data_IF_962215816938
#
_entry.id   IF_962215816938
#
_cell.length_a   1.000
_cell.length_b   1.000
_cell.length_c   1.000
_cell.angle_alpha   90.00
_cell.angle_beta   90.00
_cell.angle_gamma   90.00
#
_symmetry.space_group_name_H-M   'P 1'
#
loop_
_entity.id
_entity.type
_entity.pdbx_description
1 polymer ?
#
# COMPACT_ATOMS: atom_id res chain seq x y z
N UNK A 1 -61.82 -39.37 1.40
CA UNK A 1 -60.62 -40.16 1.73
C UNK A 1 -59.32 -39.60 0.87
N UNK A 2 -59.72 -39.88 -0.51
CA UNK A 2 -58.20 -39.18 -1.29
C UNK A 2 -57.64 -38.03 -0.97
N UNK A 3 -58.85 -37.03 -1.62
CA UNK A 3 -58.39 -35.49 -1.40
C UNK A 3 -57.93 -35.16 -0.35
N UNK A 4 -58.25 -35.81 0.92
CA UNK A 4 -58.25 -35.09 2.21
C UNK A 4 -57.08 -35.87 2.49
N UNK A 5 -56.30 -36.39 2.38
CA UNK A 5 -54.73 -37.05 2.13
C UNK A 5 -53.50 -36.39 1.07
N UNK A 6 -54.13 -35.97 -0.06
CA UNK A 6 -53.26 -34.51 -0.72
C UNK A 6 -53.13 -33.67 -0.20
N UNK A 7 -54.73 -33.07 0.36
CA UNK A 7 -54.66 -31.56 1.43
C UNK A 7 -53.36 -31.65 2.68
N UNK A 8 -53.06 -32.99 3.51
CA UNK A 8 -52.14 -33.07 4.26
C UNK A 8 -51.08 -33.47 3.77
N UNK A 9 -50.63 -33.80 2.86
CA UNK A 9 -49.24 -34.04 2.04
C UNK A 9 -49.03 -32.75 1.65
N UNK A 10 -49.30 -31.88 1.27
CA UNK A 10 -49.29 -30.76 0.37
C UNK A 10 -49.00 -29.93 1.78
N UNK A 11 -49.65 -29.78 2.55
CA UNK A 11 -49.38 -28.71 3.85
C UNK A 11 -47.81 -29.52 4.49
N UNK A 12 -47.98 -30.68 4.72
CA UNK A 12 -46.76 -31.51 5.23
C UNK A 12 -45.43 -30.97 4.41
N UNK A 13 -45.35 -30.89 3.06
CA UNK A 13 -44.22 -29.91 2.24
C UNK A 13 -44.34 -28.92 2.27
N UNK A 14 -45.37 -27.84 2.87
CA UNK A 14 -45.31 -26.50 3.03
C UNK A 14 -44.64 -26.59 4.16
N UNK A 15 -45.19 -26.75 5.58
CA UNK A 15 -44.59 -27.14 6.27
C UNK A 15 -43.25 -27.31 6.74
N UNK A 16 -42.64 -28.43 6.03
CA UNK A 16 -40.92 -28.56 5.90
C UNK A 16 -40.27 -27.73 4.84
N UNK A 17 -41.10 -26.89 3.86
CA UNK A 17 -40.31 -26.05 3.36
C UNK A 17 -40.41 -24.96 4.10
N UNK A 18 -41.15 -24.35 4.67
CA UNK A 18 -41.19 -23.40 6.10
C UNK A 18 -40.18 -23.37 7.04
N UNK A 19 -39.69 -24.34 7.33
CA UNK A 19 -39.50 -25.01 8.67
C UNK A 19 -37.47 -25.27 8.49
N UNK A 20 -37.22 -25.22 7.58
CA UNK A 20 -35.97 -25.33 6.30
C UNK A 20 -35.60 -23.99 6.07
N UNK A 21 -36.37 -23.30 5.18
CA UNK A 21 -36.41 -21.87 5.60
C UNK A 21 -35.71 -21.18 6.42
N UNK A 22 -36.50 -21.09 7.83
CA UNK A 22 -36.31 -20.97 8.71
C UNK A 22 -34.93 -21.30 9.82
N UNK A 23 -34.77 -22.39 9.33
CA UNK A 23 -33.55 -23.20 9.90
C UNK A 23 -32.16 -21.87 9.30
N UNK A 24 -32.71 -22.47 7.50
CA UNK A 24 -31.20 -21.62 7.21
C UNK A 24 -31.44 -19.95 6.80
N UNK A 25 -32.49 -19.39 7.60
CA UNK A 25 -32.39 -18.26 7.85
C UNK A 25 -31.54 -17.74 9.28
N UNK A 26 -32.01 -18.54 10.23
CA UNK A 26 -30.81 -18.31 11.34
C UNK A 26 -29.70 -18.78 11.46
N UNK A 27 -29.43 -19.46 10.57
CA UNK A 27 -27.92 -19.86 9.98
C UNK A 27 -27.14 -19.11 9.49
N UNK A 28 -28.11 -18.15 8.23
CA UNK A 28 -27.75 -16.95 7.53
C UNK A 28 -27.04 -15.94 8.79
N UNK A 29 -28.49 -15.20 9.61
CA UNK A 29 -28.22 -14.66 10.80
C UNK A 29 -27.30 -14.49 12.39
N UNK A 30 -27.00 -16.16 11.82
CA UNK A 30 -25.78 -16.25 13.05
C UNK A 30 -24.33 -16.74 12.21
N UNK A 31 -24.13 -16.09 11.30
CA UNK A 31 -23.26 -16.47 10.36
C UNK A 31 -22.02 -15.37 10.91
N UNK A 32 -21.44 -16.25 11.85
CA UNK A 32 -20.36 -14.99 12.28
C UNK A 32 -19.14 -14.30 11.09
N UNK A 33 -18.55 -13.17 11.76
CA UNK A 33 -17.83 -12.78 10.50
C UNK A 33 -16.67 -13.61 9.94
N UNK A 34 -15.89 -14.28 10.76
CA UNK A 34 -14.76 -15.48 10.79
C UNK A 34 -15.07 -16.05 9.73
N UNK A 35 -16.63 -16.52 9.06
CA UNK A 35 -16.71 -17.33 8.02
C UNK A 35 -16.73 -16.93 6.72
N UNK A 36 -16.41 -15.39 6.90
CA UNK A 36 -16.32 -14.69 5.45
C UNK A 36 -14.83 -14.14 5.23
N UNK A 37 -13.70 -14.65 5.90
CA UNK A 37 -12.61 -14.62 5.80
C UNK A 37 -12.00 -14.57 4.08
N UNK A 38 -11.59 -13.64 3.54
CA UNK A 38 -10.67 -14.16 1.72
C UNK A 38 -9.44 -14.37 1.51
N UNK A 39 -9.65 -15.79 1.83
CA UNK A 39 -8.64 -16.32 1.30
C UNK A 39 -7.32 -16.17 0.27
N UNK A 40 -8.32 -15.50 -0.72
CA UNK A 40 -7.56 -15.38 -1.84
C UNK A 40 -6.73 -13.80 -1.93
N UNK A 41 -6.98 -13.33 -0.53
CA UNK A 41 -5.98 -12.08 -0.23
C UNK A 41 -5.20 -12.27 1.14
N UNK A 42 -6.03 -13.21 1.69
CA UNK A 42 -4.80 -13.70 2.66
C UNK A 42 -3.93 -14.98 2.81
N UNK A 43 -3.98 -15.50 1.56
CA UNK A 43 -2.75 -16.71 1.60
C UNK A 43 -1.52 -16.24 0.51
N UNK A 44 -1.75 -15.53 -0.30
CA UNK A 44 -0.91 -15.05 -1.32
C UNK A 44 0.02 -13.55 -0.42
N UNK A 45 -0.44 -13.13 0.73
CA UNK A 45 0.36 -12.57 2.00
C UNK A 45 1.45 -13.36 2.35
N UNK A 46 0.53 -13.93 3.46
CA UNK A 46 1.43 -14.88 4.01
C UNK A 46 2.48 -15.56 3.33
N UNK A 47 2.18 -15.78 2.27
CA UNK A 47 3.17 -16.56 1.13
C UNK A 47 4.11 -15.31 0.98
N UNK A 48 4.47 -14.16 0.52
CA UNK A 48 4.76 -13.41 0.38
C UNK A 48 5.66 -12.87 1.69
N UNK A 49 4.90 -12.74 2.66
CA UNK A 49 5.81 -13.19 4.21
C UNK A 49 6.42 -13.55 4.43
N UNK A 50 6.20 -14.79 4.33
CA UNK A 50 7.39 -16.16 4.34
C UNK A 50 8.19 -15.79 3.95
N UNK A 51 8.25 -15.72 2.80
CA UNK A 51 9.55 -15.81 1.25
C UNK A 51 10.19 -14.23 1.63
N UNK A 52 9.55 -13.01 2.39
CA UNK A 52 10.41 -12.01 3.16
C UNK A 52 11.28 -12.47 3.90
N UNK A 53 10.76 -13.31 4.97
CA UNK A 53 11.48 -13.73 6.49
C UNK A 53 12.99 -14.45 5.33
N UNK A 54 12.83 -15.17 4.66
CA UNK A 54 13.95 -15.70 4.06
C UNK A 54 14.73 -15.63 3.68
N UNK A 55 14.10 -14.12 2.61
CA UNK A 55 15.25 -13.36 2.13
C UNK A 55 15.95 -12.60 2.82
N UNK A 56 15.36 -11.93 3.86
CA UNK A 56 16.21 -10.92 4.81
C UNK A 56 17.22 -11.87 5.58
N UNK A 57 16.47 -13.09 5.92
CA UNK A 57 17.53 -14.09 6.82
C UNK A 57 18.71 -14.44 5.06
N UNK A 58 18.51 -14.43 4.30
CA UNK A 58 19.87 -15.01 3.27
C UNK A 58 20.31 -13.62 3.02
N UNK A 59 20.12 -12.18 2.89
CA UNK A 59 20.88 -10.90 2.62
C UNK A 59 21.14 -10.19 3.82
N UNK A 60 21.05 -10.77 5.00
CA UNK A 60 21.40 -10.05 6.29
C UNK A 60 22.37 -10.76 7.44
N UNK A 61 22.34 -11.96 6.96
CA UNK A 61 23.08 -13.15 7.84
C UNK A 61 24.95 -13.22 7.64
N UNK A 62 24.98 -12.92 6.12
CA UNK A 62 26.48 -12.99 6.04
C UNK A 62 26.92 -11.38 6.26
N UNK A 63 26.25 -10.26 5.77
CA UNK A 63 26.93 -8.91 6.27
C UNK A 63 26.81 -8.94 7.63
N UNK A 64 26.45 -9.17 8.58
CA UNK A 64 26.23 -8.83 10.28
C UNK A 64 27.40 -9.86 10.56
N UNK A 65 27.58 -11.39 9.89
CA UNK A 65 28.80 -11.57 10.26
C UNK A 65 30.29 -11.16 10.20
N UNK A 66 30.37 -10.72 8.59
CA UNK A 66 31.64 -9.64 8.45
C UNK A 66 31.18 -8.25 9.23
N UNK A 67 30.51 -8.37 9.84
CA UNK A 67 30.76 -6.76 10.66
C UNK A 67 30.82 -7.09 12.30
N UNK A 68 31.08 -8.14 12.72
CA UNK A 68 30.94 -9.12 13.65
C UNK A 68 29.87 -8.80 14.51
N UNK A 69 28.40 -8.84 14.02
CA UNK A 69 27.49 -8.21 14.42
C UNK A 69 26.69 -9.50 14.65
N UNK A 70 25.45 -9.04 15.86
CA UNK A 70 24.68 -10.52 16.23
C UNK A 70 24.08 -10.71 14.72
N UNK A 71 23.92 -12.11 13.86
CA UNK A 71 23.26 -12.36 12.05
C UNK A 71 22.25 -12.57 12.78
N UNK A 72 21.38 -12.52 13.62
CA UNK A 72 19.91 -13.19 13.40
C UNK A 72 19.26 -11.61 13.95
N UNK A 73 20.04 -10.70 14.63
CA UNK A 73 19.11 -9.41 15.15
C UNK A 73 17.95 -8.96 13.96
N UNK A 74 18.20 -8.83 12.64
CA UNK A 74 17.69 -8.14 11.78
C UNK A 74 16.21 -9.62 11.15
N UNK A 75 16.94 -10.65 11.38
CA UNK A 75 15.28 -11.68 11.24
C UNK A 75 14.72 -11.73 12.07
N UNK A 76 15.40 -11.26 13.43
CA UNK A 76 14.10 -12.08 14.90
C UNK A 76 13.04 -10.46 14.86
N UNK A 77 14.12 -9.57 14.31
CA UNK A 77 12.85 -7.72 14.26
C UNK A 77 12.01 -7.99 13.12
N UNK A 78 12.29 -8.64 11.90
CA UNK A 78 11.34 -9.22 11.13
C UNK A 78 10.25 -9.79 11.00
N UNK A 79 10.57 -10.36 11.72
CA UNK A 79 9.60 -11.76 12.17
C UNK A 79 8.80 -11.25 13.69
N UNK A 80 9.49 -10.68 14.22
CA UNK A 80 8.64 -9.67 14.85
C UNK A 80 7.27 -9.02 14.47
N UNK A 81 7.97 -7.89 13.69
CA UNK A 81 7.20 -7.09 12.96
C UNK A 81 5.81 -7.72 11.99
N UNK A 82 6.45 -8.84 11.06
CA UNK A 82 5.48 -9.84 10.46
C UNK A 82 4.36 -10.63 11.72
N UNK A 83 4.63 -10.69 12.83
CA UNK A 83 3.58 -11.36 14.00
C UNK A 83 2.97 -10.13 14.52
N UNK A 84 2.98 -9.23 14.82
CA UNK A 84 2.82 -7.88 14.93
C UNK A 84 1.93 -7.72 13.80
N UNK A 85 2.08 -7.78 13.00
CA UNK A 85 0.97 -7.28 11.56
C UNK A 85 -0.04 -8.47 11.59
N UNK A 86 0.00 -9.68 11.92
CA UNK A 86 -0.50 -11.16 11.88
C UNK A 86 -1.66 -10.21 12.80
N UNK A 87 -1.47 -9.53 14.31
CA UNK A 87 -2.42 -9.44 15.34
C UNK A 87 -2.58 -8.51 14.83
N UNK A 88 -2.44 -7.41 14.46
CA UNK A 88 -2.79 -5.99 13.94
C UNK A 88 -4.09 -6.23 12.92
N UNK A 89 -3.78 -7.48 11.82
CA UNK A 89 -4.86 -7.79 10.95
C UNK A 89 -5.92 -8.49 11.69
N UNK A 90 -5.70 -8.95 12.72
CA UNK A 90 -6.55 -10.34 13.21
C UNK A 90 -7.84 -9.15 13.87
N UNK A 91 -7.12 -8.15 14.66
CA UNK A 91 -7.89 -7.20 15.44
C UNK A 91 -8.57 -6.25 14.49
N UNK A 92 -8.40 -5.33 13.54
CA UNK A 92 -8.80 -4.66 12.57
C UNK A 92 -9.86 -5.42 11.71
N UNK A 93 -9.30 -6.92 11.66
CA UNK A 93 -10.71 -7.90 10.88
C UNK A 93 -11.70 -7.71 11.75
N UNK A 94 -11.92 -7.61 12.88
CA UNK A 94 -13.23 -7.66 14.23
C UNK A 94 -13.56 -6.74 13.92
N UNK A 95 -13.27 -5.23 14.03
CA UNK A 95 -13.96 -4.16 14.01
C UNK A 95 -14.29 -3.82 13.05
N UNK A 96 -15.70 -3.19 13.91
CA UNK A 96 -17.09 -2.89 13.13
C UNK A 96 -16.61 -1.60 11.85
N UNK A 97 -16.60 -1.76 10.64
CA UNK A 97 -16.63 -0.98 9.70
C UNK A 97 -17.12 0.39 9.87
N UNK A 98 -18.40 0.70 10.70
CA UNK A 98 -18.68 2.03 10.90
C UNK A 98 -17.48 2.72 11.53
N UNK A 99 -16.94 1.70 12.69
CA UNK A 99 -15.99 2.59 13.45
C UNK A 99 -15.09 3.19 12.34
N UNK A 100 -14.21 2.63 11.29
CA UNK A 100 -13.30 2.93 10.20
C UNK A 100 -13.75 3.85 9.36
N UNK A 101 -15.36 4.43 9.88
CA UNK A 101 -15.55 5.11 8.58
C UNK A 101 -15.87 7.28 9.32
N UNK A 102 -15.46 6.82 11.34
CA UNK A 102 -15.20 7.86 11.62
C UNK A 102 -14.31 9.64 11.40
N UNK A 103 -14.98 10.09 11.06
CA UNK A 103 -14.66 11.23 10.32
C UNK A 103 -13.59 12.15 11.39
N UNK A 104 -13.89 11.99 12.55
CA UNK A 104 -13.47 13.38 13.86
C UNK A 104 -11.95 12.12 13.49
N UNK A 105 -12.21 10.59 14.12
CA UNK A 105 -10.88 10.25 14.44
C UNK A 105 -9.79 10.05 13.17
N UNK A 106 -10.73 9.95 11.39
CA UNK A 106 -9.74 10.12 10.33
C UNK A 106 -8.82 11.40 10.31
N UNK A 107 -9.55 12.32 10.98
CA UNK A 107 -8.83 14.29 10.99
C UNK A 107 -7.94 14.15 12.19
N UNK A 108 -8.22 13.37 13.30
CA UNK A 108 -7.45 13.67 14.42
C UNK A 108 -6.00 13.12 13.93
N UNK A 109 -6.05 11.70 13.43
CA UNK A 109 -4.86 10.33 12.82
C UNK A 109 -3.71 11.20 11.75
N UNK A 110 -4.78 12.11 10.79
CA UNK A 110 -4.30 13.26 9.76
C UNK A 110 -3.61 14.31 10.41
N UNK A 111 -4.06 14.75 11.40
CA UNK A 111 -3.24 16.09 12.31
C UNK A 111 -1.98 15.57 12.72
N UNK A 112 -2.26 14.28 13.86
CA UNK A 112 -0.95 13.61 13.98
C UNK A 112 -0.40 13.39 13.28
N UNK A 113 -0.24 12.88 12.34
CA UNK A 113 0.92 12.48 11.43
C UNK A 113 1.54 13.66 10.60
N UNK A 114 0.65 14.49 10.44
CA UNK A 114 1.10 16.00 9.93
C UNK A 114 1.97 16.50 10.82
N UNK A 115 1.82 16.34 12.31
CA UNK A 115 2.54 16.75 13.17
C UNK A 115 3.81 16.04 13.30
N UNK A 116 3.59 14.95 13.20
CA UNK A 116 4.72 14.12 13.35
C UNK A 116 5.90 14.11 12.42
N UNK A 117 5.70 14.63 11.36
CA UNK A 117 6.32 14.88 10.16
C UNK A 117 6.88 16.18 10.18
N UNK A 118 6.18 17.10 10.77
CA UNK A 118 7.23 18.25 10.96
C UNK A 118 7.57 18.41 11.95
N UNK A 119 7.47 17.39 13.05
CA UNK A 119 8.12 16.95 14.20
C UNK A 119 9.85 17.04 13.95
N UNK A 120 9.52 15.92 12.64
CA UNK A 120 10.81 14.85 12.30
C UNK A 120 11.66 15.92 11.56
N UNK A 121 10.99 17.13 10.62
CA UNK A 121 11.85 18.08 10.06
C UNK A 121 12.53 18.72 10.79
N UNK A 122 11.62 19.90 12.13
CA UNK A 122 12.30 20.74 12.99
C UNK A 122 13.46 20.05 13.85
N UNK A 123 13.31 18.76 14.48
CA UNK A 123 14.19 18.68 15.58
C UNK A 123 15.67 18.35 15.06
N UNK A 124 16.48 19.10 15.72
CA UNK A 124 17.98 19.25 15.93
C UNK A 124 18.45 17.38 15.80
N UNK A 125 19.55 17.19 14.87
CA UNK A 125 20.37 15.99 14.52
C UNK A 125 20.66 15.32 16.05
N UNK A 126 20.98 16.19 16.93
CA UNK A 126 21.53 16.03 18.12
C UNK A 126 20.41 15.30 18.99
N UNK A 127 19.21 15.06 18.80
CA UNK A 127 17.88 14.36 19.51
C UNK A 127 17.97 13.47 18.83
N UNK A 128 18.16 12.20 20.15
CA UNK A 128 18.06 10.52 19.93
C UNK A 128 17.40 9.90 19.37
N UNK A 129 15.98 10.87 19.21
CA UNK A 129 14.81 10.26 19.06
C UNK A 129 14.84 10.58 17.50
N UNK A 130 15.33 11.53 16.73
CA UNK A 130 15.03 11.99 15.01
C UNK A 130 16.68 11.91 14.78
N UNK A 131 17.37 11.27 14.78
CA UNK A 131 18.68 11.11 14.53
C UNK A 131 18.70 10.47 13.18
N UNK A 132 19.50 10.95 12.02
CA UNK A 132 19.44 10.77 10.57
C UNK A 132 19.95 9.50 10.49
N UNK A 133 19.11 8.85 9.72
CA UNK A 133 19.30 7.26 9.15
C UNK A 133 19.70 7.55 7.54
N UNK A 134 21.35 7.31 7.38
CA UNK A 134 21.61 7.02 6.06
C UNK A 134 21.37 8.53 5.49
N UNK A 135 22.29 9.66 6.40
CA UNK A 135 21.79 11.80 6.21
C UNK A 135 20.82 11.76 6.00
N UNK A 136 19.71 11.30 6.09
CA UNK A 136 17.94 11.12 5.65
C UNK A 136 17.27 11.62 7.23
N UNK A 137 16.80 12.82 7.23
CA UNK A 137 15.44 13.29 8.17
C UNK A 137 14.22 12.60 8.02
N UNK A 138 13.80 11.85 8.59
CA UNK A 138 12.19 11.59 8.32
C UNK A 138 12.21 10.04 9.69
N UNK A 139 13.02 9.59 10.87
CA UNK A 139 12.87 8.21 11.28
C UNK A 139 12.97 8.95 12.40
N UNK A 140 11.74 8.02 13.25
CA UNK A 140 11.65 8.62 14.93
C UNK A 140 11.72 7.22 15.44
N UNK A 141 13.03 6.87 16.23
CA UNK A 141 13.75 5.75 17.00
C UNK A 141 13.06 5.64 18.70
N UNK A 142 12.78 4.47 18.27
CA UNK A 142 11.76 4.19 19.25
C UNK A 142 12.46 2.86 20.47
N UNK A 143 13.19 3.40 21.29
CA UNK A 143 13.67 2.42 22.22
C UNK A 143 12.97 0.80 22.38
N UNK A 144 13.84 -0.02 21.76
CA UNK A 144 13.01 -1.45 22.20
C UNK A 144 12.61 -2.42 21.35
N UNK A 145 11.88 -0.88 19.86
CA UNK A 145 11.20 -1.29 18.78
C UNK A 145 11.54 -0.92 17.35
N UNK A 146 12.24 -0.21 17.36
CA UNK A 146 13.03 0.29 16.29
C UNK A 146 13.13 1.52 15.37
N UNK A 147 12.96 1.94 13.86
CA UNK A 147 12.90 2.97 13.72
C UNK A 147 11.54 3.18 12.64
N UNK A 148 10.75 3.83 13.03
CA UNK A 148 9.54 4.09 12.59
C UNK A 148 9.26 5.69 11.50
N UNK A 149 9.05 5.29 10.54
CA UNK A 149 8.88 6.32 9.52
C UNK A 149 7.69 7.54 9.17
N UNK A 150 7.20 8.60 9.75
CA UNK A 150 5.85 9.09 9.35
C UNK A 150 5.76 8.77 7.86
N UNK A 151 6.39 9.13 7.51
CA UNK A 151 5.88 8.92 5.74
C UNK A 151 5.49 7.66 5.56
N UNK A 152 5.82 6.79 5.80
CA UNK A 152 5.18 5.57 5.46
C UNK A 152 3.88 5.49 5.90
N UNK A 153 3.46 5.88 6.61
CA UNK A 153 2.24 5.88 7.35
C UNK A 153 1.24 6.69 6.65
N UNK A 154 1.30 7.88 6.21
CA UNK A 154 0.88 8.81 5.06
C UNK A 154 0.76 8.13 4.15
N UNK A 155 1.03 7.07 3.40
CA UNK A 155 0.19 6.31 1.80
C UNK A 155 -0.77 5.95 2.59
N UNK A 156 -0.92 4.98 3.45
CA UNK A 156 -2.08 4.28 3.82
C UNK A 156 -3.01 5.34 4.27
N UNK A 157 -2.60 6.20 5.20
CA UNK A 157 -4.03 6.92 5.88
C UNK A 157 -4.04 8.57 4.79
N UNK A 158 -3.49 8.67 3.64
CA UNK A 158 -4.04 9.20 2.44
C UNK A 158 -5.40 8.25 2.33
N UNK A 159 -4.98 7.39 1.49
CA UNK A 159 -6.15 6.29 1.25
C UNK A 159 -7.33 6.88 1.68
N UNK A 160 -7.23 5.93 3.31
CA UNK A 160 -8.10 6.37 3.98
C UNK A 160 -9.19 7.45 4.02
N UNK A 161 -7.82 8.88 4.21
CA UNK A 161 -8.83 10.14 4.15
C UNK A 161 -9.58 10.23 2.61
N UNK A 162 -8.81 10.30 1.98
CA UNK A 162 -9.34 10.34 0.66
C UNK A 162 -11.00 9.76 0.01
N UNK A 163 -10.50 8.33 0.79
CA UNK A 163 -11.93 7.37 0.59
C UNK A 163 -12.99 8.08 1.58
N UNK A 164 -12.92 8.66 2.61
CA UNK A 164 -13.86 9.35 3.88
C UNK A 164 -14.24 10.37 3.23
N UNK A 165 -13.62 11.12 2.49
CA UNK A 165 -14.39 12.25 1.73
C UNK A 165 -14.32 12.52 0.61
N UNK A 166 -14.05 11.62 -0.31
CA UNK A 166 -14.79 11.58 -1.45
C UNK A 166 -16.34 10.65 -1.12
N UNK A 167 -16.34 9.94 -0.71
CA UNK A 167 -17.29 8.63 -0.60
C UNK A 167 -18.06 9.51 0.17
N UNK A 168 -18.34 10.37 0.84
CA UNK A 168 -19.28 11.44 1.48
C UNK A 168 -19.82 12.80 0.50
N UNK A 169 -18.90 13.25 -0.52
CA UNK A 169 -19.30 14.06 -1.66
C UNK A 169 -19.73 13.77 -2.92
N UNK A 170 -19.80 12.36 -2.92
CA UNK A 170 -20.15 11.62 -4.39
C UNK A 170 -21.26 12.09 -4.90
N UNK A 171 -22.14 12.79 -4.12
CA UNK A 171 -23.46 13.21 -5.16
C UNK A 171 -23.55 14.48 -5.22
N UNK A 172 -22.72 15.43 -5.07
CA UNK A 172 -21.87 16.65 -5.18
C UNK A 172 -21.02 16.42 -6.31
N UNK A 173 -19.94 15.42 -5.91
CA UNK A 173 -19.19 15.59 -7.33
C UNK A 173 -19.73 15.14 -8.49
N UNK A 174 -20.69 13.96 -8.55
CA UNK A 174 -21.82 13.66 -9.28
C UNK A 174 -22.73 14.63 -10.43
N UNK A 175 -23.12 15.60 -9.35
CA UNK A 175 -23.82 16.18 -9.88
C UNK A 175 -23.74 18.04 -10.08
N UNK A 176 -22.36 18.01 -9.72
CA UNK A 176 -22.00 19.73 -10.04
C UNK A 176 -20.86 19.52 -11.02
N UNK A 177 -20.42 20.12 -12.44
CA UNK A 177 -19.87 20.55 -12.58
C UNK A 177 -18.69 21.53 -12.19
N UNK A 178 -17.45 21.11 -12.25
CA UNK A 178 -16.37 21.45 -11.41
C UNK A 178 -16.03 23.34 -11.79
N UNK A 179 -16.70 23.46 -12.76
CA UNK A 179 -16.03 24.76 -12.73
C UNK A 179 -17.55 25.64 -11.64
N UNK A 180 -18.48 25.26 -11.41
CA UNK A 180 -19.25 25.57 -10.21
C UNK A 180 -18.63 25.84 -8.89
N UNK A 181 -17.58 24.25 -8.40
CA UNK A 181 -17.16 24.27 -7.41
C UNK A 181 -16.03 25.51 -7.25
N UNK A 182 -15.36 25.65 -8.10
CA UNK A 182 -14.24 26.80 -8.05
C UNK A 182 -14.58 28.09 -8.31
N UNK A 183 -15.99 28.40 -8.97
CA UNK A 183 -16.71 29.66 -9.35
C UNK A 183 -16.21 30.75 -7.98
N UNK A 184 -15.91 31.82 -8.51
CA UNK A 184 -15.41 32.60 -6.92
C UNK A 184 -14.72 32.43 -6.04
N UNK A 185 -13.33 31.73 -6.50
CA UNK A 185 -12.63 30.69 -5.62
C UNK A 185 -11.16 31.11 -6.19
N UNK A 186 -10.60 31.99 -5.44
CA UNK A 186 -9.06 32.61 -5.36
C UNK A 186 -8.14 31.00 -5.76
N UNK A 187 -6.92 31.70 -6.12
CA UNK A 187 -6.21 30.23 -7.31
C UNK A 187 -5.96 29.63 -5.46
N UNK A 188 -5.21 30.37 -4.73
CA UNK A 188 -4.57 29.70 -3.48
C UNK A 188 -6.21 28.48 -2.66
N UNK A 189 -7.14 28.99 -2.56
CA UNK A 189 -8.08 28.27 -2.50
C UNK A 189 -8.75 26.73 -3.06
N UNK A 190 -8.45 27.45 -4.76
CA UNK A 190 -8.41 26.12 -5.38
C UNK A 190 -7.22 24.93 -5.49
N UNK A 191 -6.19 25.51 -5.08
CA UNK A 191 -5.06 24.64 -4.67
C UNK A 191 -4.83 24.14 -2.97
N UNK A 192 -5.34 24.49 -2.27
CA UNK A 192 -5.17 24.48 -1.04
C UNK A 192 -6.59 23.94 0.03
N UNK A 193 -7.74 24.33 -0.72
CA UNK A 193 -9.11 24.42 0.12
C UNK A 193 -9.43 23.02 0.16
N UNK A 194 -9.85 23.42 1.48
CA UNK A 194 -11.24 21.94 1.89
C UNK A 194 -10.04 20.33 1.71
N UNK A 195 -10.27 19.65 1.28
CA UNK A 195 -10.08 18.28 1.48
C UNK A 195 -8.49 18.11 0.91
N UNK A 196 -7.58 19.23 -0.25
CA UNK A 196 -6.39 18.93 -0.41
C UNK A 196 -5.45 19.47 -0.21
N UNK A 197 -5.92 20.40 1.11
CA UNK A 197 -4.95 20.86 2.33
C UNK A 197 -4.33 19.85 3.42
N UNK A 198 -4.72 18.90 3.28
CA UNK A 198 -3.74 17.58 4.15
C UNK A 198 -2.88 16.49 3.17
N UNK A 199 -3.29 17.31 1.93
CA UNK A 199 -2.50 15.94 0.97
C UNK A 199 -1.46 16.51 0.43
N UNK A 200 -1.71 18.17 -0.14
CA UNK A 200 -0.34 18.64 -0.63
C UNK A 200 0.64 19.02 0.79
N UNK A 201 0.00 19.36 2.04
CA UNK A 201 0.82 19.58 3.41
C UNK A 201 1.88 18.62 3.75
N UNK A 202 1.24 16.97 3.09
CA UNK A 202 2.33 16.22 3.80
C UNK A 202 2.99 15.83 2.34
N UNK A 203 2.97 16.32 0.69
CA UNK A 203 3.41 16.31 0.07
C UNK A 203 4.69 17.34 -0.14
N UNK A 204 4.35 18.27 0.40
CA UNK A 204 5.19 19.48 0.52
C UNK A 204 6.44 19.47 1.72
N UNK A 205 5.88 18.43 2.76
CA UNK A 205 6.55 18.12 3.75
C UNK A 205 7.57 16.81 3.62
N UNK A 206 7.12 16.20 2.72
CA UNK A 206 8.09 15.19 2.21
C UNK A 206 9.20 15.55 1.36
N UNK A 207 8.94 16.23 0.17
CA UNK A 207 9.82 17.08 -0.31
C UNK A 207 10.30 17.94 0.09
N UNK A 208 10.19 18.43 1.32
CA UNK A 208 11.63 19.36 1.89
C UNK A 208 12.55 18.56 3.03
N UNK A 209 11.93 16.51 3.04
CA UNK A 209 12.98 16.21 3.65
C UNK A 209 13.28 15.07 2.42
N UNK A 210 14.03 15.69 1.23
CA UNK A 210 14.00 15.08 0.33
C UNK A 210 14.00 13.73 -0.09
N UNK A 211 12.28 13.18 0.56
CA UNK A 211 11.76 11.81 0.36
C UNK A 211 11.19 11.75 -0.97
N UNK A 212 11.92 11.72 -1.87
CA UNK A 212 10.91 11.66 -3.48
C UNK A 212 10.65 10.07 -3.75
N UNK A 213 10.80 9.25 -2.73
CA UNK A 213 10.04 7.77 -3.40
C UNK A 213 8.88 8.06 -2.54
N UNK A 214 8.87 8.54 -1.48
CA UNK A 214 7.50 8.43 -0.54
C UNK A 214 6.82 9.55 -1.21
N UNK A 215 7.02 11.19 -1.39
CA UNK A 215 6.42 11.70 -2.56
C UNK A 215 5.82 11.07 -3.71
N UNK A 216 6.62 10.56 -4.26
CA UNK A 216 6.24 10.18 -5.82
C UNK A 216 5.07 8.89 -5.57
N UNK A 217 5.13 7.85 -4.62
CA UNK A 217 4.02 7.03 -4.34
C UNK A 217 2.83 7.86 -3.52
N UNK A 218 2.88 8.45 -2.63
CA UNK A 218 1.75 9.68 -2.03
C UNK A 218 1.07 10.09 -3.26
N UNK A 219 1.59 10.87 -4.19
CA UNK A 219 1.27 11.49 -5.24
C UNK A 219 0.08 10.58 -5.89
N UNK A 220 1.30 9.37 -6.85
CA UNK A 220 0.28 8.46 -7.58
C UNK A 220 -0.65 7.98 -7.09
N UNK A 221 -0.64 7.79 -5.85
CA UNK A 221 -1.92 7.01 -4.84
C UNK A 221 -3.11 8.05 -4.83
N UNK A 222 -2.98 9.54 -4.58
CA UNK A 222 -3.58 10.36 -4.52
C UNK A 222 -4.50 10.38 -5.94
N UNK A 223 -3.33 10.37 -6.87
CA UNK A 223 -3.81 10.77 -8.38
C UNK A 223 -4.92 9.68 -8.39
N UNK A 224 -4.75 8.43 -8.38
CA UNK A 224 -5.45 7.12 -8.20
C UNK A 224 -6.92 6.84 -7.51
N UNK A 225 -6.67 7.56 -6.15
CA UNK A 225 -7.61 7.56 -5.46
C UNK A 225 -9.29 9.31 -5.72
N UNK A 226 -8.46 9.86 -6.76
CA UNK A 226 -9.06 11.12 -7.21
C UNK A 226 -9.52 10.68 -8.98
N UNK A 227 -8.88 9.67 -9.72
CA UNK A 227 -9.68 8.93 -11.06
C UNK A 227 -10.65 7.98 -10.45
N UNK A 228 -10.62 7.19 -9.31
CA UNK A 228 -11.83 6.54 -8.64
C UNK A 228 -12.77 7.14 -8.00
N UNK A 229 -12.30 8.36 -7.98
CA UNK A 229 -13.52 9.26 -6.98
C UNK A 229 -14.97 9.43 -7.64
N UNK A 230 -15.20 9.46 -9.40
CA UNK A 230 -15.94 9.67 -10.18
C UNK A 230 -16.26 11.52 -10.70
N UNK A 231 -14.74 11.80 -10.51
CA UNK A 231 -14.53 13.00 -10.98
C UNK A 231 -14.64 13.18 -12.25
N UNK A 232 -15.26 14.20 -12.91
CA UNK A 232 -15.41 13.78 -14.55
C UNK A 232 -13.69 13.88 -15.11
N UNK A 233 -14.15 13.45 -16.32
CA UNK A 233 -12.36 12.97 -17.04
C UNK A 233 -11.50 14.07 -17.60
N UNK A 234 -12.28 15.68 -18.19
CA UNK A 234 -12.02 16.43 -18.05
C UNK A 234 -10.53 17.63 -17.16
N UNK A 235 -11.19 17.39 -15.56
CA UNK A 235 -10.80 17.50 -14.32
C UNK A 235 -9.71 16.58 -14.40
N UNK A 236 -9.88 15.50 -14.20
CA UNK A 236 -8.56 14.12 -13.60
C UNK A 236 -7.29 14.43 -15.01
N UNK A 237 -7.87 14.66 -16.05
CA UNK A 237 -7.22 14.80 -17.35
C UNK A 237 -6.24 15.97 -17.19
N UNK A 238 -6.78 16.97 -16.68
CA UNK A 238 -6.27 18.77 -16.30
C UNK A 238 -5.07 18.39 -15.18
N UNK A 239 -5.57 17.65 -13.92
CA UNK A 239 -4.57 17.62 -12.82
C UNK A 239 -3.67 16.62 -13.16
N UNK A 240 -4.01 15.61 -14.15
CA UNK A 240 -2.60 14.41 -14.06
C UNK A 240 -1.61 15.10 -15.41
N UNK A 241 -2.14 16.02 -16.64
CA UNK A 241 -1.34 16.55 -17.32
C UNK A 241 -0.14 17.53 -16.41
N UNK A 242 -1.28 18.29 -15.43
CA UNK A 242 -0.87 19.78 -14.54
C UNK A 242 0.88 18.43 -13.48
N UNK A 243 0.31 17.71 -13.06
CA UNK A 243 1.27 16.93 -12.16
C UNK A 243 2.57 16.61 -13.15
N UNK A 244 2.71 15.83 -14.10
CA UNK A 244 3.13 15.30 -14.97
C UNK A 244 3.83 16.38 -15.51
N UNK A 245 3.13 17.40 -15.93
CA UNK A 245 4.24 18.46 -16.27
C UNK A 245 4.99 19.16 -15.84
N UNK A 246 4.46 19.53 -14.55
CA UNK A 246 5.77 19.99 -13.19
C UNK A 246 6.76 18.91 -12.66
N UNK A 247 6.48 17.58 -12.92
CA UNK A 247 7.47 16.60 -12.73
C UNK A 247 8.25 16.31 -14.02
N UNK A 248 8.16 16.60 -15.22
CA UNK A 248 8.62 17.05 -16.60
C UNK A 248 9.74 18.23 -15.98
N UNK A 249 8.92 19.39 -15.95
CA UNK A 249 10.04 20.11 -15.86
C UNK A 249 10.91 20.41 -14.96
N UNK A 250 10.41 19.72 -13.56
CA UNK A 250 11.63 19.52 -12.40
C UNK A 250 12.54 18.53 -12.98
N UNK A 251 12.23 17.29 -13.79
CA UNK A 251 13.22 16.36 -13.93
C UNK A 251 14.37 16.90 -15.33
N UNK A 252 12.97 17.51 -16.21
CA UNK A 252 14.36 18.47 -16.87
C UNK A 252 15.15 19.89 -16.86
N UNK A 253 14.86 20.12 -15.22
CA UNK A 253 15.76 21.46 -14.88
C UNK A 253 16.79 20.25 -14.03
N UNK A 254 16.72 19.33 -13.56
CA UNK A 254 17.61 18.05 -12.70
C UNK A 254 19.10 17.58 -14.02
N UNK A 255 18.54 17.76 -15.15
CA UNK A 255 18.89 17.09 -16.39
C UNK A 255 19.88 18.37 -17.08
N UNK A 256 19.31 19.73 -16.87
CA UNK A 256 20.33 20.76 -17.69
C UNK A 256 20.97 21.13 -16.51
N UNK A 257 20.43 21.62 -14.88
CA UNK A 257 21.25 22.04 -14.17
C UNK A 257 22.98 21.01 -14.20
N UNK A 258 22.39 19.76 -14.15
CA UNK A 258 23.68 18.98 -14.08
C UNK A 258 24.54 19.14 -12.78
N UNK A 259 25.54 17.97 -12.08
CA UNK A 259 25.86 17.97 -10.52
C UNK A 259 26.78 18.72 -10.34
N UNK A 260 26.94 19.42 -11.28
CA UNK A 260 27.96 20.28 -10.85
C UNK A 260 28.11 21.95 -10.44
N UNK A 261 26.24 22.57 -10.72
CA UNK A 261 26.59 23.80 -10.15
C UNK A 261 25.48 24.16 -9.11
N UNK A 262 25.09 22.49 -8.52
CA UNK A 262 24.39 22.68 -7.72
C UNK A 262 24.72 22.17 -5.81
N UNK A 263 24.95 23.19 -5.02
CA UNK A 263 26.13 23.46 -3.73
C UNK A 263 25.18 22.34 -3.27
N UNK A 264 26.67 21.34 -2.75
CA UNK A 264 26.30 19.79 -1.80
C UNK A 264 25.35 19.74 -0.88
N UNK A 265 25.22 21.16 -0.43
CA UNK A 265 24.71 21.06 1.22
C UNK A 265 22.71 21.38 0.87
N UNK A 266 22.37 21.57 -0.68
CA UNK A 266 21.17 21.52 -0.83
C UNK A 266 20.79 19.76 -1.16
N UNK A 267 19.49 20.27 -0.42
CA UNK A 267 18.59 18.79 -0.75
C UNK A 267 18.87 17.92 -2.16
N UNK A 268 19.09 18.85 -3.13
CA UNK A 268 18.62 18.88 -4.44
C UNK A 268 20.28 17.92 -5.06
N UNK A 269 20.88 17.97 -4.31
CA UNK A 269 22.28 17.82 -4.72
C UNK A 269 22.66 15.65 -4.52
N UNK A 270 22.01 15.44 -3.37
CA UNK A 270 21.19 14.36 -3.37
C UNK A 270 20.37 13.86 -4.26
N UNK A 271 19.49 14.15 -4.85
CA UNK A 271 18.51 13.76 -6.08
C UNK A 271 19.27 13.87 -7.34
N UNK A 272 20.60 15.01 -7.25
CA UNK A 272 21.08 14.86 -8.69
C UNK A 272 21.85 13.81 -9.13
N UNK A 273 22.69 13.28 -8.17
CA UNK A 273 23.55 12.37 -7.57
C UNK A 273 22.84 10.64 -8.08
N UNK A 274 21.78 10.57 -7.71
CA UNK A 274 21.00 9.23 -7.94
C UNK A 274 20.39 9.42 -9.66
N UNK A 275 20.12 10.77 -10.11
CA UNK A 275 19.88 11.13 -11.36
C UNK A 275 20.83 10.78 -12.11
N UNK A 276 22.70 11.17 -11.90
CA UNK A 276 23.21 10.96 -12.77
C UNK A 276 23.70 9.40 -12.59
N UNK A 277 23.35 8.07 -11.69
CA UNK A 277 23.85 7.16 -11.55
C UNK A 277 22.49 6.24 -12.24
N UNK A 278 21.61 7.39 -12.69
CA UNK A 278 20.70 6.49 -13.52
C UNK A 278 20.98 6.73 -15.03
N UNK A 279 21.30 8.08 -14.85
CA UNK A 279 21.82 8.17 -16.49
C UNK A 279 23.08 7.20 -17.42
N UNK A 280 23.93 6.95 -16.33
CA UNK A 280 25.05 5.91 -16.70
C UNK A 280 25.55 5.53 -15.29
N UNK A 281 25.21 4.40 -14.79
CA UNK A 281 25.57 4.30 -13.48
C UNK A 281 27.38 3.58 -12.97
N UNK A 282 28.09 3.70 -15.03
CA UNK A 282 29.19 3.10 -14.91
C UNK A 282 30.64 4.26 -14.92
N UNK A 283 29.82 5.08 -14.73
CA UNK A 283 30.89 6.65 -14.99
C UNK A 283 31.58 6.88 -13.66
N UNK A 284 30.86 6.34 -12.22
CA UNK A 284 31.27 6.54 -11.35
C UNK A 284 30.58 4.99 -10.31
N UNK A 285 31.64 4.22 -10.23
CA UNK A 285 31.42 2.78 -9.77
C UNK A 285 31.91 2.80 -8.17
N UNK A 286 32.12 3.69 -8.01
CA UNK A 286 32.92 4.00 -6.54
C UNK A 286 31.91 4.91 -5.15
N UNK A 287 30.93 5.37 -6.13
CA UNK A 287 30.41 5.94 -5.38
C UNK A 287 28.92 6.18 -5.86
N UNK A 288 28.13 6.81 -6.92
CA UNK A 288 26.98 6.92 -6.79
C UNK A 288 26.01 5.64 -7.88
N UNK A 289 26.99 5.47 -8.97
CA UNK A 289 26.54 4.41 -9.50
C UNK A 289 27.09 2.89 -9.08
N UNK A 290 27.76 3.28 -7.47
CA UNK A 290 27.93 1.68 -7.21
C UNK A 290 26.86 0.85 -7.18
N UNK A 291 25.81 1.24 -6.40
CA UNK A 291 24.79 0.15 -6.36
C UNK A 291 23.50 -0.34 -7.48
N UNK A 292 23.21 0.79 -8.35
CA UNK A 292 22.95 0.26 -9.61
C UNK A 292 23.61 -0.80 -10.30
N UNK A 293 24.97 -0.34 -10.37
CA UNK A 293 25.81 -1.08 -11.39
C UNK A 293 25.68 -2.77 -10.62
N UNK A 294 25.85 -2.62 -9.48
CA UNK A 294 25.72 -4.01 -8.65
C UNK A 294 24.33 -4.69 -8.59
N UNK A 295 23.15 -4.01 -8.75
CA UNK A 295 22.05 -4.35 -9.07
C UNK A 295 22.22 -5.19 -10.09
N UNK A 296 22.15 -4.62 -11.80
CA UNK A 296 22.59 -5.31 -12.82
C UNK A 296 23.58 -6.91 -12.66
N UNK A 297 24.60 -6.25 -11.97
CA UNK A 297 25.42 -7.54 -11.90
C UNK A 297 24.65 -8.53 -10.68
N UNK A 298 23.83 -8.73 -10.08
CA UNK A 298 23.43 -9.50 -9.51
C UNK A 298 22.21 -9.84 -10.14
N UNK A 299 21.44 -9.26 -11.16
CA UNK A 299 20.27 -9.87 -11.92
C UNK A 299 21.29 -10.90 -13.30
N UNK A 300 22.33 -10.49 -13.75
CA UNK A 300 22.81 -10.93 -14.75
C UNK A 300 23.44 -12.28 -14.14
N UNK A 301 23.93 -12.52 -13.07
CA UNK A 301 24.37 -13.26 -12.22
C UNK A 301 23.61 -14.29 -12.17
N UNK A 302 22.33 -13.78 -11.77
CA UNK A 302 21.22 -15.00 -11.64
C UNK A 302 20.38 -15.79 -12.95
N UNK A 303 20.56 -15.25 -14.11
CA UNK A 303 19.97 -16.02 -15.03
C UNK A 303 18.82 -16.13 -14.89
N UNK A 304 18.20 -17.31 -15.68
CA UNK A 304 17.18 -17.87 -15.45
C UNK A 304 16.67 -18.55 -13.91
N UNK A 305 18.02 -19.80 -13.65
CA UNK A 305 17.13 -20.05 -12.42
C UNK A 305 18.08 -19.94 -11.43
N UNK A 306 18.77 -18.64 -11.44
CA UNK A 306 19.89 -18.38 -10.05
C UNK A 306 20.57 -19.09 -10.10
N UNK A 307 21.60 -18.28 -8.87
CA UNK A 307 22.51 -19.19 -7.84
C UNK A 307 22.54 -20.90 -6.74
N UNK A 308 21.20 -20.59 -6.66
CA UNK A 308 20.55 -21.22 -5.17
C UNK A 308 20.58 -20.23 -4.12
N UNK A 309 19.29 -20.29 -3.39
CA UNK A 309 19.08 -19.98 -2.09
C UNK A 309 20.49 -19.85 -0.92
N UNK A 310 20.80 -18.56 -0.75
CA UNK A 310 22.00 -18.59 0.04
C UNK A 310 23.56 -17.99 -0.25
N UNK A 311 23.32 -18.44 -2.13
CA UNK A 311 24.48 -18.12 -3.04
C UNK A 311 24.61 -16.74 -3.26
N UNK A 312 24.11 -15.53 -3.37
CA UNK A 312 24.07 -14.70 -4.11
C UNK A 312 25.85 -14.20 -3.53
N UNK A 313 26.51 -13.32 -4.25
CA UNK A 313 27.57 -12.46 -4.60
C UNK A 313 27.57 -11.28 -4.19
N UNK A 314 26.35 -11.01 -4.52
CA UNK A 314 26.05 -9.30 -4.28
C UNK A 314 25.97 -8.86 -2.93
N UNK A 315 25.28 -9.78 -1.82
CA UNK A 315 25.42 -9.46 -0.50
C UNK A 315 26.02 -9.39 -0.12
N UNK A 316 27.05 -10.17 0.06
CA UNK A 316 27.78 -9.91 0.76
C UNK A 316 29.22 -8.70 0.41
N UNK A 317 28.30 -7.83 0.94
CA UNK A 317 28.85 -6.39 0.85
C UNK A 317 29.30 -5.33 -0.54
N UNK A 318 29.20 -6.33 -1.69
CA UNK A 318 29.08 -5.77 -3.00
C UNK A 318 27.86 -4.48 -2.96
N UNK A 319 26.54 -5.08 -2.87
CA UNK A 319 25.51 -4.21 -3.01
C UNK A 319 24.89 -3.33 -1.60
N UNK A 320 25.26 -2.58 -1.38
CA UNK A 320 24.41 -1.83 -0.41
C UNK A 320 22.98 -1.74 0.00
N UNK A 321 22.71 -2.07 0.84
CA UNK A 321 20.86 -1.99 1.29
C UNK A 321 20.08 -2.92 0.49
N UNK A 322 20.84 -4.06 0.62
CA UNK A 322 20.16 -5.64 -0.44
C UNK A 322 19.34 -6.23 0.53
N UNK A 323 18.95 -5.91 1.65
CA UNK A 323 17.82 -6.39 2.55
C UNK A 323 16.89 -5.42 2.62
N UNK A 324 16.89 -3.93 2.14
CA UNK A 324 16.01 -3.01 1.95
C UNK A 324 15.08 -2.63 0.61
N UNK A 325 16.23 -1.92 0.07
CA UNK A 325 15.76 -1.63 -1.40
C UNK A 325 16.00 -2.23 -2.75
N UNK A 326 17.23 -2.80 -2.46
CA UNK A 326 17.61 -3.98 -3.99
C UNK A 326 17.38 -4.97 -3.05
N UNK A 327 16.59 -5.70 -2.57
CA UNK A 327 16.04 -6.95 -2.52
C UNK A 327 16.17 -7.99 -3.98
N UNK A 328 14.90 -7.35 -4.77
CA UNK A 328 14.49 -7.78 -5.85
C UNK A 328 15.53 -8.29 -6.60
N UNK A 329 16.53 -7.25 -6.79
CA UNK A 329 17.55 -8.23 -7.83
C UNK A 329 18.83 -9.33 -7.09
N UNK A 330 18.82 -9.26 -5.73
CA UNK A 330 19.24 -10.26 -4.33
C UNK A 330 18.23 -11.41 -5.18
N UNK A 331 17.27 -11.55 -4.65
CA UNK A 331 16.11 -12.44 -5.25
C UNK A 331 16.40 -13.23 -6.28
N UNK A 332 16.22 -12.28 -7.68
CA UNK A 332 16.37 -12.95 -8.92
C UNK A 332 18.66 -13.29 -8.90
N UNK A 333 19.07 -12.95 -8.64
CA UNK A 333 20.38 -13.77 -8.32
C UNK A 333 20.81 -15.03 -7.51
N UNK A 334 19.83 -15.16 -6.37
CA UNK A 334 19.64 -16.42 -5.82
C UNK A 334 18.40 -17.59 -6.32
N UNK A 335 17.23 -16.61 -7.02
CA UNK A 335 16.00 -18.04 -7.50
C UNK A 335 16.48 -17.75 -8.43
N UNK A 336 16.75 -16.69 -9.60
CA UNK A 336 16.77 -16.76 -11.18
C UNK A 336 15.64 -15.85 -11.52
N UNK A 337 15.09 -15.45 -12.55
CA UNK A 337 14.71 -14.21 -13.39
C UNK A 337 13.19 -14.99 -13.21
N UNK A 338 12.82 -16.62 -12.93
CA UNK A 338 11.84 -17.15 -12.91
C UNK A 338 11.42 -17.26 -11.59
N UNK A 339 12.32 -17.31 -10.14
CA UNK A 339 11.44 -17.35 -8.95
C UNK A 339 11.16 -15.67 -8.88
N UNK A 340 11.98 -14.80 -9.69
CA UNK A 340 11.18 -13.15 -9.52
C UNK A 340 10.53 -13.01 -10.26
N UNK A 341 9.70 -13.53 -11.23
CA UNK A 341 8.68 -13.57 -11.70
C UNK A 341 7.53 -14.27 -11.16
N UNK A 342 7.84 -15.65 -10.48
CA UNK A 342 6.68 -16.54 -9.44
C UNK A 342 6.17 -15.07 -8.04
N UNK A 343 7.41 -14.45 -8.00
CA UNK A 343 6.89 -13.63 -6.30
C UNK A 343 6.04 -12.89 -7.40
N UNK A 344 6.52 -12.36 -8.32
CA UNK A 344 5.59 -10.78 -8.52
C UNK A 344 4.66 -11.23 -9.32
N UNK A 345 4.22 -12.48 -9.79
CA UNK A 345 2.87 -13.08 -10.18
C UNK A 345 2.14 -13.22 -9.15
N UNK A 346 2.43 -13.81 -7.92
CA UNK A 346 1.82 -13.61 -6.46
C UNK A 346 1.59 -12.14 -6.12
N UNK A 347 2.12 -11.31 -5.87
CA UNK A 347 1.78 -10.25 -6.06
C UNK A 347 1.22 -9.55 -6.60
N UNK A 348 0.79 -9.62 -7.92
CA UNK A 348 0.17 -9.04 -8.74
C UNK A 348 -1.58 -10.30 -8.48
N UNK A 349 -1.28 -11.22 -8.27
CA UNK A 349 -2.61 -12.20 -8.22
C UNK A 349 -3.14 -11.48 -6.70
N UNK A 350 -2.64 -11.07 -5.59
CA UNK A 350 -2.58 -9.99 -4.65
C UNK A 350 -3.13 -8.89 -4.84
N UNK A 351 -2.80 -7.88 -5.76
CA UNK A 351 -3.33 -6.64 -5.88
C UNK A 351 -4.50 -7.04 -7.27
N UNK A 352 -4.31 -8.18 -7.90
CA UNK A 352 -6.08 -7.91 -8.91
C UNK A 352 -6.79 -8.60 -7.90
N UNK A 353 -6.58 -9.19 -6.56
CA UNK A 353 -8.30 -9.68 -6.05
C UNK A 353 -8.32 -9.31 -5.05
N UNK A 354 -7.77 -8.06 -4.74
CA UNK A 354 -8.14 -6.85 -3.76
C UNK A 354 -8.95 -5.59 -5.05
N UNK A 355 -8.55 -5.17 -6.40
CA UNK A 355 -8.98 -4.59 -7.40
C UNK A 355 -10.43 -5.14 -7.59
N UNK A 356 -10.73 -6.40 -7.74
CA UNK A 356 -11.65 -6.74 -8.19
C UNK A 356 -12.77 -6.49 -6.85
N UNK A 357 -12.23 -7.24 -6.15
CA UNK A 357 -13.12 -6.88 -4.54
C UNK A 357 -13.98 -5.23 -4.50
N UNK A 358 -12.95 -4.38 -4.77
CA UNK A 358 -13.05 -2.40 -4.63
C UNK A 358 -14.04 -2.52 -6.06
N UNK A 359 -13.72 -3.10 -7.07
CA UNK A 359 -14.65 -2.79 -8.43
C UNK A 359 -16.09 -2.98 -7.99
N UNK A 360 -16.37 -4.29 -7.55
CA UNK A 360 -17.55 -5.09 -7.36
C UNK A 360 -18.05 -4.53 -5.91
N UNK A 361 -17.49 -3.37 -4.66
CA UNK A 361 -17.66 -3.09 -4.29
C UNK A 361 -18.71 -1.83 -3.87
N UNK A 362 -20.18 -2.51 -3.38
CA UNK A 362 -21.37 -1.56 -3.79
C UNK A 362 -21.07 -0.36 -2.72
N UNK A 363 -20.72 -0.24 -1.65
CA UNK A 363 -19.83 0.75 -0.82
C UNK A 363 -18.63 1.85 -1.37
N UNK A 364 -19.23 3.10 -1.69
CA UNK A 364 -18.11 3.82 -2.62
C UNK A 364 -16.84 4.48 -1.79
N UNK A 365 -17.09 3.91 0.11
CA UNK A 365 -15.65 4.34 1.07
C UNK A 365 -15.06 2.87 0.98
N UNK A 366 -15.91 1.64 0.76
CA UNK A 366 -15.18 0.68 0.60
C UNK A 366 -14.46 -0.07 -0.88
N UNK A 367 -14.87 0.57 -1.71
CA UNK A 367 -14.63 0.33 -3.19
C UNK A 367 -13.04 1.47 -3.30
N UNK A 368 -13.08 3.18 -2.89
CA UNK A 368 -12.24 3.30 -2.76
C UNK A 368 -11.03 3.13 -2.05
N UNK A 369 -10.95 2.39 -0.50
CA UNK A 369 -9.96 1.93 -0.23
C UNK A 369 -9.04 1.03 -1.15
N UNK A 370 -10.37 -0.47 -1.27
CA UNK A 370 -9.90 -1.38 -2.53
C UNK A 370 -9.10 -0.54 -3.21
N UNK A 371 -9.36 0.04 -3.84
CA UNK A 371 -9.00 0.67 -5.19
C UNK A 371 -7.46 1.44 -4.28
N UNK A 372 -7.15 2.26 -3.92
CA UNK A 372 -6.18 2.84 -2.86
C UNK A 372 -4.87 1.93 -2.61
N UNK A 373 -5.55 1.16 -1.65
CA UNK A 373 -4.74 -0.17 -1.82
C UNK A 373 -3.72 -0.92 -2.65
N UNK A 374 -4.78 -1.04 -3.25
CA UNK A 374 -3.99 -1.85 -4.73
C UNK A 374 -2.98 -1.52 -5.88
N UNK A 375 -3.49 0.19 -5.62
CA UNK A 375 -2.85 1.02 -6.18
C UNK A 375 -1.77 1.27 -5.53
N UNK A 376 -1.90 1.55 -4.18
CA UNK A 376 -0.26 2.01 -3.61
C UNK A 376 0.52 0.42 -3.67
N UNK A 377 0.12 -0.56 -3.54
CA UNK A 377 0.92 -1.75 -3.69
C UNK A 377 1.97 -2.05 -4.92
N UNK A 378 0.90 -1.64 -5.94
CA UNK A 378 1.11 -1.56 -7.60
C UNK A 378 2.09 -0.18 -7.87
N UNK A 379 1.99 0.52 -7.51
CA UNK A 379 2.81 1.99 -7.68
C UNK A 379 4.41 1.83 -6.98
N UNK A 380 4.61 0.90 -5.48
CA UNK A 380 5.41 0.50 -5.11
C UNK A 380 6.25 -0.37 -5.56
N UNK A 381 5.57 -1.45 -6.00
CA UNK A 381 6.18 -2.70 -6.40
C UNK A 381 6.85 -2.00 -7.80
N UNK A 382 6.22 -1.13 -8.81
CA UNK A 382 6.73 -0.77 -10.22
C UNK A 382 7.88 0.53 -9.29
N UNK A 383 7.73 1.46 -8.61
CA UNK A 383 9.02 2.20 -7.95
C UNK A 383 10.27 1.10 -7.62
N UNK A 384 9.72 0.49 -7.02
CA UNK A 384 11.31 -0.51 -5.96
C UNK A 384 11.58 -1.29 -7.45
N UNK A 385 11.11 -2.00 -8.30
CA UNK A 385 11.59 -2.83 -9.21
C UNK A 385 12.23 -1.92 -10.13
N UNK A 386 11.46 -0.87 -10.65
CA UNK A 386 11.95 0.03 -11.70
C UNK A 386 13.05 0.81 -11.65
N UNK A 387 13.06 0.95 -10.39
CA UNK A 387 14.36 1.68 -9.92
C UNK A 387 15.83 0.60 -9.80
N UNK A 388 15.67 -0.52 -9.35
CA UNK A 388 16.66 -1.57 -9.25
C UNK A 388 17.37 -2.11 -10.26
N UNK A 389 16.16 -2.20 -11.68
CA UNK A 389 16.54 -2.51 -13.07
C UNK A 389 16.86 -1.24 -13.83
N UNK A 390 16.65 0.34 -12.89
CA UNK A 390 17.05 1.07 -13.89
C UNK A 390 16.43 1.56 -15.02
N UNK A 391 14.70 1.40 -15.03
CA UNK A 391 14.18 2.22 -15.75
C UNK A 391 13.74 3.54 -15.41
N UNK A 392 13.76 4.10 -14.02
CA UNK A 392 13.43 4.84 -13.31
C UNK A 392 14.78 5.58 -12.37
N UNK A 393 15.05 6.64 -11.64
CA UNK A 393 16.05 7.03 -10.91
C UNK A 393 15.42 5.92 -9.61
N UNK A 394 16.85 5.63 -8.91
CA UNK A 394 16.65 4.95 -7.40
C UNK A 394 16.33 5.70 -6.67
N UNK A 395 15.22 5.13 -5.73
CA UNK A 395 14.05 5.77 -5.03
C UNK A 395 14.20 5.83 -3.42
N UNK A 396 15.14 4.48 -3.09
CA UNK A 396 14.91 4.31 -1.55
C UNK A 396 13.42 3.62 -1.17
N UNK A 397 12.52 2.99 -1.86
CA UNK A 397 11.45 2.47 -1.62
C UNK A 397 11.81 0.98 -1.09
N UNK A 398 10.87 0.50 -0.16
CA UNK A 398 11.22 -1.15 0.11
C UNK A 398 10.44 -2.07 -1.48
N UNK A 399 10.61 -2.97 -1.30
CA UNK A 399 9.54 -3.80 -1.72
C UNK A 399 8.96 -4.65 -1.18
N UNK A 400 7.06 -4.75 -1.32
CA UNK A 400 6.48 -5.31 -0.43
C UNK A 400 6.56 -6.40 -0.07
N UNK A 401 6.54 -6.46 1.04
CA UNK A 401 6.16 -7.31 1.78
C UNK A 401 7.48 -8.66 1.99
N UNK A 402 8.86 -8.36 0.99
CA UNK A 402 9.97 -8.92 1.13
C UNK A 402 10.84 -8.12 1.56
N UNK A 403 11.12 -6.67 1.77
CA UNK A 403 12.24 -6.11 2.37
C UNK A 403 11.90 -5.98 3.83
N UNK A 404 13.22 -5.61 4.27
CA UNK A 404 13.25 -5.22 5.92
C UNK A 404 13.09 -3.94 5.74
N UNK A 405 12.01 -3.96 6.29
CA UNK A 405 10.93 -2.43 6.72
C UNK A 405 9.98 -2.26 7.36
N UNK A 406 10.66 -2.25 9.17
CA UNK A 406 9.59 -2.65 9.80
C UNK A 406 8.30 -2.06 9.81
N UNK A 407 8.30 -0.54 9.68
CA UNK A 407 7.60 0.39 9.25
C UNK A 407 6.88 0.13 7.96
N UNK A 408 7.34 -0.05 7.05
CA UNK A 408 6.76 -0.66 5.49
C UNK A 408 5.82 -1.66 5.93
N UNK A 409 6.33 -2.88 6.33
CA UNK A 409 5.42 -3.70 6.86
C UNK A 409 4.71 -3.56 7.34
N UNK A 410 4.23 -3.09 8.61
CA UNK A 410 3.50 -2.72 9.35
C UNK A 410 2.08 -1.88 8.53
N UNK A 411 2.62 -0.84 7.49
CA UNK A 411 1.60 -0.05 7.22
C UNK A 411 0.92 -0.59 5.79
N UNK A 412 1.72 -1.55 5.57
CA UNK A 412 1.19 -2.19 3.88
C UNK A 412 -0.19 -3.17 4.41
N UNK A 413 0.58 -4.15 5.81
CA UNK A 413 0.04 -5.19 6.59
C UNK A 413 -1.58 -4.40 6.80
N UNK A 414 -1.60 -3.02 7.14
CA UNK A 414 -2.58 -2.30 7.78
C UNK A 414 -3.51 -2.09 6.26
N UNK A 415 -2.85 -1.99 5.35
CA UNK A 415 -3.70 -1.92 4.08
C UNK A 415 -4.38 -3.41 3.65
N UNK A 416 -3.67 -4.71 4.13
CA UNK A 416 -4.63 -6.08 3.86
C UNK A 416 -5.36 -5.71 4.88
N UNK A 417 -5.01 -5.59 6.03
CA UNK A 417 -6.24 -5.61 7.05
C UNK A 417 -7.27 -4.69 6.99
N UNK A 418 -7.25 -3.62 6.30
CA UNK A 418 -8.67 -2.67 5.64
C UNK A 418 -9.25 -3.80 4.78
N UNK A 419 -8.74 -4.43 3.34
CA UNK A 419 -8.94 -5.30 2.33
C UNK A 419 -9.27 -6.51 2.66
N UNK A 420 -9.53 -7.21 3.72
CA UNK A 420 -9.53 -8.47 4.46
C UNK A 420 -11.11 -7.90 5.34
N UNK A 421 -11.08 -6.81 5.75
CA UNK A 421 -12.70 -6.50 6.77
C UNK A 421 -13.37 -6.27 5.43
N UNK A 422 -12.92 -5.08 5.02
CA UNK A 422 -14.05 -4.74 3.49
C UNK A 422 -14.82 -6.32 2.91
N UNK A 423 -13.76 -6.89 2.12
CA UNK A 423 -13.89 -8.22 1.98
C UNK A 423 -14.97 -8.91 2.74
N UNK A 424 -14.88 -8.63 3.75
CA UNK A 424 -15.51 -9.70 4.25
C UNK A 424 -17.66 -8.85 4.57
N UNK A 425 -17.11 -7.91 4.77
CA UNK A 425 -18.26 -6.66 4.55
C UNK A 425 -19.49 -6.89 3.74
N UNK A 426 -18.21 -6.57 2.42
CA UNK A 426 -19.24 -6.99 1.38
C UNK A 426 -20.10 -7.93 0.49
N UNK A 427 -19.41 -8.99 1.17
CA UNK A 427 -19.92 -10.56 1.19
C UNK A 427 -20.54 -10.87 1.87
N UNK A 428 -20.64 -10.17 3.34
CA UNK A 428 -22.20 -10.14 4.23
C UNK A 428 -23.25 -9.43 3.85
N UNK A 429 -23.12 -8.12 2.99
CA UNK A 429 -23.98 -7.27 2.64
C UNK A 429 -25.10 -8.09 1.19
N UNK A 430 -23.83 -8.63 0.36
CA UNK A 430 -24.44 -9.78 -0.94
C UNK A 430 -24.89 -11.13 -0.39
N UNK A 431 -24.94 -11.60 0.88
CA UNK A 431 -25.79 -12.56 1.33
C UNK A 431 -27.35 -11.81 1.85
N UNK A 432 -27.10 -11.15 3.00
CA UNK A 432 -28.13 -10.15 3.29
C UNK A 432 -29.21 -9.85 2.11
N UNK A 433 -28.40 -9.52 0.98
CA UNK A 433 -29.99 -8.85 -0.04
C UNK A 433 -30.35 -9.79 -1.09
N UNK A 434 -29.87 -11.21 -0.95
CA UNK A 434 -30.25 -11.89 -1.26
C UNK A 434 -30.68 -12.79 -0.59
N UNK A 435 -31.14 -13.11 0.69
CA UNK A 435 -31.66 -13.27 1.55
C UNK A 435 -33.12 -12.80 1.55
N UNK A 436 -33.05 -11.37 1.87
CA UNK A 436 -34.49 -10.19 1.50
C UNK A 436 -35.21 -10.38 -0.01
N UNK A 437 -34.53 -10.77 -0.72
CA UNK A 437 -34.86 -10.58 -2.37
C UNK A 437 -35.79 -12.51 -2.38
N UNK A 438 -35.05 -13.61 -1.70
CA UNK A 438 -35.63 -14.86 -1.14
C UNK A 438 -36.82 -14.43 -0.56
N UNK A 439 -37.02 -13.89 0.57
CA UNK A 439 -38.17 -13.79 1.31
C UNK A 439 -39.37 -12.84 1.06
N UNK A 440 -38.87 -11.99 0.29
CA UNK A 440 -40.21 -10.81 -0.86
C UNK A 440 -40.48 -11.87 -2.00
N UNK A 441 -40.25 -12.75 -2.12
CA UNK A 441 -40.50 -13.48 -3.70
C UNK A 441 -41.43 -15.01 -3.08
N UNK A 442 -41.18 -15.12 -1.87
CA UNK A 442 -42.22 -16.11 -1.44
C UNK A 442 -43.63 -15.32 -1.11
N UNK A 443 -45.06 -16.00 -2.12
CA UNK A 443 -46.38 -15.35 -1.63
C UNK A 443 -46.67 -15.59 -0.04
N UNK A 444 -46.87 -14.74 0.56
CA UNK A 444 -47.79 -14.49 1.56
C UNK A 444 -49.19 -15.23 1.63
N UNK A 445 -49.14 -16.11 1.99
CA UNK A 445 -50.65 -17.01 1.90
C UNK A 445 -51.61 -16.46 3.01
N UNK A 446 -52.26 -15.11 2.64
CA UNK A 446 -53.26 -14.98 3.77
C UNK A 446 -54.20 -15.73 3.92
N UNK A 447 -54.01 -16.31 4.66
CA UNK A 447 -55.07 -17.30 5.54
C UNK A 447 -56.32 -16.66 5.77
N UNK A 448 -57.58 -16.73 4.46
CA UNK A 448 -59.00 -16.61 4.63
C UNK A 448 -59.47 -17.78 5.12
#
# INVERSE_FOLDING_TARGET
MVETYKHFENLYKLFNSCYNNMNEEKKIMNLNKNNFLNYSILIPYLILAGIGIVMVFSTTVPDQLQKGLNPYKLVINQTAFVLLSLIMIAVIYRLKLRALKNRKMIGTIMVILILSLIFCRIMHSSFALTAPVNGARGWIHIPGIGTVQPAEFAKVFIIWYLASVFSTKQEEIEKRDINEIFKGKTLFQKLFGGWRLPVVAILLVDLIMPDLGNTLIIAAVALIMIGASGISWRWYSGYSKLILSLMAIFLGFLFIVGGNIIPSFLPIAYINKRFEAFVNPFTDLANSGHQLANSYYAIVNGGWTGRGLGNSIQKNGFLPEAQTDFIFPIVVEELGIIGGIIILAILFFLISRMLIVGIRAKSAFNSLIMIGVSGLLLVQVFVNVGGAIGIIPETGVTFPFLSQGGSSFLVLSLGIAFALNISADEKRREISELSNHYSSSVPTYEND
#
